data_IF_275978331743
#
_entry.id   IF_275978331743
#
_cell.length_a   1.000
_cell.length_b   1.000
_cell.length_c   1.000
_cell.angle_alpha   90.00
_cell.angle_beta   90.00
_cell.angle_gamma   90.00
#
_symmetry.space_group_name_H-M   'P 1'
#
loop_
_entity.id
_entity.type
_entity.pdbx_description
1 polymer ?
#
# COMPACT_ATOMS: atom_id res chain seq x y z
N UNK A 1 2.80 -22.07 -4.92
CA UNK A 1 3.14 -21.68 -3.70
C UNK A 1 2.22 -20.49 -2.85
N UNK A 2 1.73 -20.84 -1.39
CA UNK A 2 1.07 -20.23 -0.26
C UNK A 2 0.50 -19.17 -0.64
N UNK A 3 -0.95 -18.78 -0.91
CA UNK A 3 -1.90 -17.98 -0.71
C UNK A 3 -2.93 -18.39 0.68
N UNK A 4 -2.08 -18.66 1.82
CA UNK A 4 -2.98 -18.81 2.82
C UNK A 4 -2.66 -17.71 4.52
N UNK A 5 -3.22 -16.73 4.12
CA UNK A 5 -3.02 -15.60 5.69
C UNK A 5 -4.67 -15.62 5.50
N UNK A 6 -4.80 -14.96 6.96
CA UNK A 6 -6.17 -14.92 7.48
C UNK A 6 -6.90 -13.76 6.94
N UNK A 7 -6.92 -13.42 5.49
CA UNK A 7 -7.37 -12.61 4.53
C UNK A 7 -7.16 -12.93 3.32
N UNK A 8 -7.62 -13.85 2.67
CA UNK A 8 -7.63 -14.05 1.17
C UNK A 8 -7.61 -12.95 0.38
N UNK A 9 -7.19 -11.77 -0.50
CA UNK A 9 -7.51 -11.02 -1.35
C UNK A 9 -7.40 -9.57 -0.79
N UNK A 10 -7.34 -9.31 0.16
CA UNK A 10 -7.16 -8.19 0.83
C UNK A 10 -6.85 -7.26 -0.05
N UNK A 11 -5.84 -7.43 -0.89
CA UNK A 11 -5.05 -6.22 -2.11
C UNK A 11 -4.91 -6.32 -3.87
N UNK A 12 -5.97 -7.48 -3.90
CA UNK A 12 -6.18 -8.21 -4.98
C UNK A 12 -6.01 -6.93 -6.20
N UNK A 13 -7.17 -5.83 -5.81
CA UNK A 13 -6.75 -5.01 -6.70
C UNK A 13 -5.48 -4.48 -7.22
N UNK A 14 -4.46 -4.05 -5.91
CA UNK A 14 -3.25 -3.42 -6.54
C UNK A 14 -1.97 -4.54 -6.81
N UNK A 15 -2.82 -5.76 -6.85
CA UNK A 15 -2.05 -6.82 -7.44
C UNK A 15 -2.61 -6.95 -8.94
N UNK A 16 -3.38 -6.90 -9.23
CA UNK A 16 -4.23 -6.83 -10.90
C UNK A 16 -3.62 -5.20 -11.36
N UNK A 17 -3.23 -4.53 -10.29
CA UNK A 17 -2.33 -3.18 -10.96
C UNK A 17 -0.96 -3.44 -11.41
N UNK A 18 -0.15 -4.06 -10.44
CA UNK A 18 0.95 -4.67 -10.66
C UNK A 18 1.06 -5.12 -11.84
N UNK A 19 -0.03 -6.34 -12.25
CA UNK A 19 0.20 -7.41 -13.26
C UNK A 19 0.06 -6.37 -14.83
N UNK A 20 -0.61 -4.94 -14.87
CA UNK A 20 -0.98 -3.95 -15.59
C UNK A 20 0.15 -3.55 -16.27
N UNK A 21 0.72 -2.77 -15.02
CA UNK A 21 2.01 -2.38 -15.45
C UNK A 21 3.34 -3.00 -16.00
N UNK A 22 3.45 -4.24 -14.96
CA UNK A 22 4.50 -5.13 -15.84
C UNK A 22 4.28 -5.22 -17.31
N UNK A 23 2.95 -5.38 -17.32
CA UNK A 23 2.27 -5.24 -18.95
C UNK A 23 2.83 -4.34 -19.59
N UNK A 24 2.94 -2.87 -19.77
CA UNK A 24 3.46 -1.66 -20.31
C UNK A 24 2.19 -1.39 -19.96
N UNK A 25 1.11 -1.21 -19.24
CA UNK A 25 -0.19 -0.61 -19.18
C UNK A 25 -0.23 0.65 -18.66
N UNK A 26 -0.48 2.26 -18.61
CA UNK A 26 -0.30 2.96 -18.67
C UNK A 26 -1.84 3.58 -18.32
N UNK A 27 -2.25 4.24 -16.84
CA UNK A 27 -3.32 4.46 -16.46
C UNK A 27 -3.16 5.90 -16.08
N UNK A 28 -4.47 6.63 -17.23
CA UNK A 28 -4.21 8.08 -16.70
C UNK A 28 -4.75 8.32 -14.83
N UNK A 29 -4.57 8.91 -14.32
CA UNK A 29 -5.07 9.24 -13.18
C UNK A 29 -6.08 10.57 -13.45
N UNK A 30 -7.80 10.63 -13.28
CA UNK A 30 -8.49 11.02 -13.45
C UNK A 30 -9.62 11.26 -12.17
N UNK A 31 -9.45 12.50 -11.67
CA UNK A 31 -10.08 12.68 -10.42
C UNK A 31 -11.64 12.95 -10.37
N UNK A 32 -12.57 11.49 -9.75
CA UNK A 32 -14.14 12.07 -9.80
C UNK A 32 -14.11 11.87 -8.72
N UNK A 33 -14.99 13.07 -8.49
CA UNK A 33 -15.81 13.98 -7.22
C UNK A 33 -17.10 12.88 -6.91
N UNK A 34 -17.55 12.47 -6.22
CA UNK A 34 -18.85 11.73 -5.84
C UNK A 34 -18.75 11.72 -4.46
N UNK A 35 -20.00 12.10 -4.29
CA UNK A 35 -21.00 12.60 -2.77
C UNK A 35 -21.64 11.86 -2.31
N UNK A 36 -21.14 11.11 -1.63
CA UNK A 36 -21.88 9.70 -0.54
C UNK A 36 -21.99 10.28 0.33
N UNK A 37 -23.23 9.40 1.28
CA UNK A 37 -23.54 9.81 2.86
C UNK A 37 -22.45 8.94 3.35
N UNK A 38 -21.63 10.62 4.55
CA UNK A 38 -20.67 9.48 5.05
C UNK A 38 -21.62 8.95 6.49
N UNK A 39 -20.51 7.35 6.59
CA UNK A 39 -21.37 6.50 7.85
C UNK A 39 -20.60 7.11 8.79
N UNK A 40 -20.68 7.35 9.61
CA UNK A 40 -20.15 7.36 10.73
C UNK A 40 -19.53 6.26 11.37
N UNK A 41 -18.09 6.35 11.20
CA UNK A 41 -17.11 6.00 11.56
C UNK A 41 -16.59 6.43 12.68
N UNK A 42 -17.09 5.07 13.92
CA UNK A 42 -16.21 5.10 15.24
C UNK A 42 -14.78 5.05 14.95
N UNK A 43 -13.86 5.68 16.01
CA UNK A 43 -12.77 5.57 16.02
C UNK A 43 -11.91 3.84 16.00
N UNK A 44 -12.86 2.98 16.91
CA UNK A 44 -12.83 1.30 16.56
C UNK A 44 -12.81 1.14 14.77
N UNK A 45 -13.40 1.44 14.26
CA UNK A 45 -13.84 1.08 12.97
C UNK A 45 -12.51 1.98 11.99
N UNK A 46 -12.12 3.18 12.07
CA UNK A 46 -11.21 3.66 11.49
C UNK A 46 -9.70 2.73 12.00
N UNK A 47 -9.92 2.33 13.29
CA UNK A 47 -8.48 1.58 13.57
C UNK A 47 -8.50 0.31 12.27
N UNK A 48 -9.58 -0.14 12.56
CA UNK A 48 -9.53 -1.98 11.69
C UNK A 48 -9.37 -2.17 10.20
N UNK A 49 -9.44 -0.21 9.96
CA UNK A 49 -9.43 -0.13 8.56
C UNK A 49 -8.13 0.25 8.10
N UNK A 50 -7.21 1.06 9.15
CA UNK A 50 -5.77 1.38 8.95
C UNK A 50 -5.03 -0.10 9.05
N UNK A 51 -5.74 -1.03 9.90
CA UNK A 51 -4.69 -2.63 10.17
C UNK A 51 -5.22 -3.10 8.85
N UNK A 52 -6.19 -3.13 7.73
CA UNK A 52 -6.25 -3.80 6.62
C UNK A 52 -5.33 -3.33 5.90
N UNK A 53 -5.06 -2.21 5.83
CA UNK A 53 -4.38 -1.28 4.94
C UNK A 53 -2.77 -1.69 4.85
N UNK A 54 -2.31 -1.68 6.38
CA UNK A 54 -1.23 -1.74 6.80
C UNK A 54 -1.05 -3.92 6.57
N UNK A 55 -2.04 -4.65 6.50
CA UNK A 55 -1.34 -5.79 6.27
C UNK A 55 -1.89 -5.91 5.00
N UNK A 56 -2.26 -5.34 4.34
CA UNK A 56 -2.03 -5.59 2.18
C UNK A 56 -0.77 -4.94 2.33
N UNK A 57 0.22 -3.94 2.65
CA UNK A 57 1.06 -3.38 2.48
C UNK A 57 2.16 -4.32 2.91
N UNK A 58 2.29 -5.40 4.36
CA UNK A 58 2.95 -6.54 3.93
C UNK A 58 3.14 -7.39 3.25
N UNK A 59 1.68 -8.05 2.96
CA UNK A 59 1.40 -8.84 1.94
C UNK A 59 2.48 -8.62 0.45
N UNK A 60 2.20 -7.11 0.07
CA UNK A 60 2.80 -6.51 -1.03
C UNK A 60 4.88 -6.64 -0.91
N UNK A 61 4.68 -6.06 0.23
CA UNK A 61 6.55 -6.29 0.68
C UNK A 61 6.90 -8.01 0.66
N UNK A 62 6.41 -9.05 0.77
CA UNK A 62 6.73 -10.09 0.45
C UNK A 62 6.38 -10.52 -0.74
N UNK A 63 5.79 -9.92 -1.40
CA UNK A 63 5.15 -10.38 -2.84
C UNK A 63 6.80 -10.17 -4.37
N UNK A 64 6.42 -11.24 -4.47
CA UNK A 64 7.34 -11.28 -6.12
C UNK A 64 7.21 -10.43 -6.81
N UNK A 65 5.84 -10.11 -7.27
CA UNK A 65 5.34 -9.12 -7.98
C UNK A 65 5.88 -7.48 -8.15
N UNK A 66 6.16 -6.84 -6.73
CA UNK A 66 6.61 -5.99 -6.31
C UNK A 66 7.73 -6.09 -7.05
N UNK A 67 8.90 -6.99 -6.43
CA UNK A 67 10.43 -7.11 -7.28
C UNK A 67 10.46 -7.08 -8.75
N UNK A 68 9.67 -7.72 -9.31
CA UNK A 68 9.78 -7.81 -10.39
C UNK A 68 9.29 -6.29 -11.30
N UNK A 69 8.29 -5.54 -10.33
CA UNK A 69 7.83 -4.17 -10.57
C UNK A 69 8.84 -3.18 -10.42
N UNK A 70 9.54 -3.32 -9.42
CA UNK A 70 10.97 -2.74 -9.06
C UNK A 70 11.92 -2.21 -10.17
N UNK A 71 12.38 -3.28 -10.75
CA UNK A 71 13.46 -3.52 -11.37
C UNK A 71 13.06 -3.04 -12.63
N UNK A 72 11.64 -2.77 -13.49
CA UNK A 72 11.47 -2.17 -14.97
C UNK A 72 10.98 -0.88 -14.41
N UNK A 73 10.69 -0.46 -13.46
CA UNK A 73 10.35 1.25 -12.99
C UNK A 73 11.86 2.19 -13.25
N UNK A 74 11.68 3.28 -14.11
CA UNK A 74 12.59 4.29 -13.80
C UNK A 74 12.70 4.78 -12.63
N UNK A 75 13.77 5.37 -11.94
CA UNK A 75 14.14 6.00 -10.92
C UNK A 75 12.98 7.02 -10.34
N UNK A 76 12.39 7.84 -10.87
CA UNK A 76 11.53 8.64 -10.71
C UNK A 76 10.07 7.75 -9.85
N UNK A 77 9.82 6.92 -10.82
CA UNK A 77 8.48 5.88 -10.82
C UNK A 77 8.61 4.55 -9.42
N UNK A 78 10.35 4.76 -9.22
CA UNK A 78 10.66 3.84 -7.72
C UNK A 78 10.95 4.45 -7.07
N UNK A 79 10.56 6.09 -7.17
CA UNK A 79 10.79 6.74 -5.60
C UNK A 79 9.51 6.93 -5.27
N UNK A 80 8.75 7.41 -6.25
CA UNK A 80 7.10 7.25 -5.46
C UNK A 80 6.16 6.03 -4.80
N UNK A 81 7.37 5.05 -5.80
CA UNK A 81 7.01 3.79 -5.02
C UNK A 81 7.03 3.34 -3.87
N UNK A 82 8.36 4.23 -3.31
CA UNK A 82 8.47 3.64 -2.09
C UNK A 82 8.16 4.92 -1.49
N UNK A 83 7.78 5.73 -1.47
CA UNK A 83 7.39 7.18 -0.41
C UNK A 83 5.76 6.22 -0.30
N UNK A 84 5.26 6.22 -1.28
CA UNK A 84 3.55 5.54 -1.03
C UNK A 84 3.55 4.49 -0.71
N UNK A 85 4.57 3.53 -0.28
CA UNK A 85 4.40 1.95 0.06
C UNK A 85 5.45 2.47 1.28
N UNK A 86 6.25 1.36 1.12
CA UNK A 86 7.06 0.83 2.60
C UNK A 86 8.10 2.11 3.33
N UNK A 87 8.49 3.03 2.58
CA UNK A 87 9.15 4.50 2.79
C UNK A 87 8.24 5.12 3.69
N UNK A 88 6.98 5.05 4.24
CA UNK A 88 5.83 5.86 4.83
C UNK A 88 5.93 4.40 6.42
N UNK A 89 6.36 3.35 6.29
CA UNK A 89 5.74 2.68 7.04
C UNK A 89 7.06 2.64 8.05
N UNK A 90 8.33 2.94 7.30
CA UNK A 90 9.63 3.17 7.91
C UNK A 90 9.52 4.42 8.36
N UNK A 91 9.52 5.44 7.83
CA UNK A 91 9.45 7.00 8.43
C UNK A 91 8.44 7.08 10.05
N UNK A 92 7.25 6.52 9.66
CA UNK A 92 6.32 6.21 10.94
C UNK A 92 6.87 4.87 12.12
N UNK A 93 7.88 4.46 12.00
CA UNK A 93 8.70 3.46 13.06
C UNK A 93 9.88 4.31 13.71
N UNK A 94 10.37 5.36 12.53
CA UNK A 94 11.37 5.84 12.68
C UNK A 94 11.27 7.44 13.46
N UNK A 95 9.92 7.96 13.37
CA UNK A 95 9.13 8.81 14.21
C UNK A 95 8.90 8.42 15.25
N UNK A 96 8.36 7.36 15.56
CA UNK A 96 8.07 6.55 16.81
C UNK A 96 8.93 6.52 18.16
N UNK A 97 10.31 5.94 16.99
CA UNK A 97 11.62 5.82 18.08
C UNK A 97 12.43 7.11 18.48
N UNK A 98 12.01 7.91 17.39
CA UNK A 98 12.59 9.23 17.55
C UNK A 98 11.75 9.75 18.63
N UNK A 99 10.70 9.82 19.24
CA UNK A 99 10.08 10.42 20.23
C UNK A 99 10.51 9.56 21.69
N UNK A 100 10.43 8.30 21.53
CA UNK A 100 10.35 7.37 22.08
C UNK A 100 11.91 7.40 23.15
N UNK A 101 13.44 8.00 21.97
CA UNK A 101 14.68 8.28 22.89
C UNK A 101 14.49 9.19 23.11
N UNK A 102 13.72 10.56 22.71
CA UNK A 102 13.92 12.06 23.02
C UNK A 102 13.18 12.49 23.93
N UNK A 103 11.93 11.68 24.29
CA UNK A 103 11.92 11.63 26.11
C UNK A 103 11.85 10.82 27.02
#
# INVERSE_FOLDING_TARGET
ISKSSKGINLSEDIFAGYNNAIRGGQVGFKEYLQVGKGRDVGMSQIYKFEAKLSQGAGEQSLSRDVYRLCHRLDFYRLLSMYFGGIGHYFSNVLTVLTIYIVI
#
